data_IF_931475863162
#
_entry.id   IF_931475863162
#
_cell.length_a   1.000
_cell.length_b   1.000
_cell.length_c   1.000
_cell.angle_alpha   90.00
_cell.angle_beta   90.00
_cell.angle_gamma   90.00
#
_symmetry.space_group_name_H-M   'P 1'
#
loop_
_entity.id
_entity.type
_entity.pdbx_description
1 polymer ?
#
# COMPACT_ATOMS: atom_id res chain seq x y z
N UNK A 1 -44.05 47.13 6.25
CA UNK A 1 -43.13 48.52 5.30
C UNK A 1 -42.16 47.89 5.74
N UNK A 2 -41.29 46.62 4.73
CA UNK A 2 -39.94 46.39 4.81
C UNK A 2 -38.76 47.15 5.04
N UNK A 3 -37.85 47.45 5.83
CA UNK A 3 -36.31 47.65 5.86
C UNK A 3 -35.70 46.74 5.24
N UNK A 4 -35.75 47.69 3.69
CA UNK A 4 -34.57 46.51 2.80
C UNK A 4 -33.06 47.09 2.83
N UNK A 5 -32.17 46.57 3.66
CA UNK A 5 -30.98 46.69 3.73
C UNK A 5 -30.17 46.17 2.53
N UNK A 6 -29.64 46.23 1.68
CA UNK A 6 -29.01 45.61 0.76
C UNK A 6 -27.97 44.91 0.90
N UNK A 7 -27.32 44.06 1.50
CA UNK A 7 -26.10 43.26 1.75
C UNK A 7 -24.67 43.58 0.76
N UNK A 8 -23.74 43.96 0.95
CA UNK A 8 -22.78 44.18 0.08
C UNK A 8 -22.28 42.36 -0.38
N UNK A 9 -22.49 42.61 -1.51
CA UNK A 9 -22.29 41.43 -2.84
C UNK A 9 -20.57 41.67 -2.43
N UNK A 10 -20.39 40.62 -1.91
CA UNK A 10 -18.97 39.77 -2.02
C UNK A 10 -18.32 39.32 -3.35
N UNK A 11 -17.91 40.10 -4.39
CA UNK A 11 -17.49 40.14 -5.16
C UNK A 11 -15.98 39.00 -4.79
N UNK A 12 -16.23 38.10 -4.68
CA UNK A 12 -15.32 36.83 -4.69
C UNK A 12 -14.16 37.23 -6.32
N UNK A 13 -12.82 38.33 -5.91
CA UNK A 13 -11.82 38.31 -6.81
C UNK A 13 -10.83 37.17 -6.58
N UNK A 14 -11.35 35.98 -7.52
CA UNK A 14 -10.08 35.12 -7.74
C UNK A 14 -8.74 35.78 -8.09
N UNK A 15 -7.77 36.11 -7.36
CA UNK A 15 -6.47 36.54 -7.57
C UNK A 15 -5.61 35.33 -7.83
N UNK A 16 -5.36 35.34 -8.61
CA UNK A 16 -3.98 34.48 -9.21
C UNK A 16 -2.63 35.01 -9.18
N UNK A 17 -2.37 34.20 -8.34
CA UNK A 17 -0.53 34.42 -7.75
C UNK A 17 0.18 34.69 -8.94
N UNK A 18 1.07 34.94 -9.27
CA UNK A 18 2.17 35.55 -10.51
C UNK A 18 3.17 34.40 -9.37
N UNK A 19 3.86 33.51 -10.92
CA UNK A 19 4.95 32.49 -9.88
C UNK A 19 6.24 33.52 -8.94
N UNK A 20 6.83 34.46 -9.36
CA UNK A 20 7.78 35.07 -8.52
C UNK A 20 6.97 35.51 -6.63
N UNK A 21 5.89 35.71 -6.63
CA UNK A 21 5.04 35.90 -5.54
C UNK A 21 5.07 34.64 -5.00
N UNK A 22 4.37 33.82 -5.47
CA UNK A 22 4.08 31.84 -5.11
C UNK A 22 5.80 31.83 -4.37
N UNK A 23 6.50 31.98 -5.07
CA UNK A 23 8.10 31.58 -4.53
C UNK A 23 8.24 32.30 -3.64
N UNK A 24 8.31 33.73 -3.26
CA UNK A 24 8.62 34.46 -1.90
C UNK A 24 7.53 33.69 -0.86
N UNK A 25 6.00 33.22 -0.91
CA UNK A 25 5.50 32.87 0.18
C UNK A 25 5.63 31.39 0.74
N UNK A 26 6.17 30.79 -0.74
CA UNK A 26 6.36 29.26 -0.08
C UNK A 26 8.07 29.16 0.45
N UNK A 27 8.89 29.61 0.10
CA UNK A 27 10.19 30.43 1.19
C UNK A 27 9.71 30.82 2.77
N UNK A 28 8.92 31.36 2.73
CA UNK A 28 8.22 32.06 4.09
C UNK A 28 7.81 30.74 4.84
N UNK A 29 6.85 30.17 4.17
CA UNK A 29 6.14 29.16 4.91
C UNK A 29 6.62 28.24 5.30
N UNK A 30 7.89 27.67 3.98
CA UNK A 30 8.82 26.75 5.00
C UNK A 30 9.63 26.60 5.37
N UNK A 31 10.54 28.08 6.04
CA UNK A 31 10.96 28.62 6.95
C UNK A 31 9.84 28.21 8.21
N UNK A 32 9.18 28.64 8.45
CA UNK A 32 7.86 28.60 9.77
C UNK A 32 7.51 27.11 9.91
N UNK A 33 6.66 26.69 9.05
CA UNK A 33 6.49 25.46 8.87
C UNK A 33 8.08 24.46 9.26
N UNK A 34 9.10 24.61 9.34
CA UNK A 34 10.65 24.01 9.52
C UNK A 34 10.65 22.37 8.42
N UNK A 35 10.39 22.87 6.93
CA UNK A 35 9.98 21.96 6.31
C UNK A 35 10.28 22.55 4.75
N UNK A 36 10.76 22.09 3.95
CA UNK A 36 10.76 22.14 2.86
C UNK A 36 9.73 22.02 2.08
N UNK A 37 8.89 23.03 1.62
CA UNK A 37 7.85 23.49 0.33
C UNK A 37 8.01 23.60 -0.73
N UNK A 38 7.47 22.45 -1.66
CA UNK A 38 7.63 22.52 -3.38
C UNK A 38 6.43 22.34 -3.76
N UNK A 39 6.39 22.76 -5.33
CA UNK A 39 5.56 22.50 -6.15
C UNK A 39 3.85 23.37 -5.80
N UNK A 40 3.94 25.01 -5.55
CA UNK A 40 3.00 25.56 -4.96
C UNK A 40 1.68 25.65 -5.84
N UNK A 41 0.71 25.15 -5.83
CA UNK A 41 -0.52 25.14 -6.70
C UNK A 41 -1.69 26.32 -5.79
N UNK A 42 -2.25 27.03 -6.43
CA UNK A 42 -2.42 29.11 -5.96
C UNK A 42 -3.72 28.00 -6.04
N UNK A 43 -4.54 27.97 -4.60
CA UNK A 43 -5.56 27.63 -4.22
C UNK A 43 -7.29 28.61 -4.40
N UNK A 44 -6.60 30.16 -4.24
CA UNK A 44 -7.10 31.11 -4.29
C UNK A 44 -6.84 31.71 -2.94
N UNK A 45 -7.87 32.79 -2.52
CA UNK A 45 -7.45 33.72 -1.09
C UNK A 45 -8.53 35.13 -1.32
N UNK A 46 -8.22 35.97 -0.53
CA UNK A 46 -8.87 37.34 -0.32
C UNK A 46 -7.70 37.97 -0.24
N UNK A 47 -8.27 39.50 -0.01
CA UNK A 47 -7.28 40.45 0.04
C UNK A 47 -5.99 40.78 1.11
N UNK A 48 -6.74 39.85 2.29
CA UNK A 48 -5.49 39.64 3.42
C UNK A 48 -5.07 38.51 3.82
N UNK A 49 -5.21 37.00 2.47
CA UNK A 49 -4.83 36.00 2.59
C UNK A 49 -4.66 35.20 1.80
N UNK A 50 -3.55 34.25 1.24
CA UNK A 50 -3.33 33.27 -0.11
C UNK A 50 -3.10 32.22 0.50
N UNK A 51 -4.19 31.33 -0.26
CA UNK A 51 -4.05 29.67 0.16
C UNK A 51 -3.27 28.90 -1.25
N UNK A 52 -2.30 28.74 -0.38
CA UNK A 52 -1.53 27.97 -1.41
C UNK A 52 -1.50 25.73 -1.08
N UNK A 53 -1.35 25.43 -2.15
CA UNK A 53 -1.20 23.82 -2.06
C UNK A 53 0.00 23.48 -2.01
N UNK A 54 0.72 22.85 -1.27
CA UNK A 54 2.38 22.54 -1.90
C UNK A 54 2.55 21.33 -1.68
N UNK A 55 3.44 20.94 -1.91
CA UNK A 55 4.10 19.49 -1.97
C UNK A 55 5.43 19.71 -0.69
N UNK A 56 5.32 19.07 0.30
CA UNK A 56 7.11 18.31 0.90
C UNK A 56 7.68 17.68 0.62
N UNK A 57 8.74 18.33 0.56
CA UNK A 57 9.83 17.01 0.19
C UNK A 57 9.67 15.91 2.30
N UNK A 58 9.60 14.71 1.16
CA UNK A 58 9.52 13.97 2.16
C UNK A 58 8.86 13.41 3.29
N UNK A 59 7.61 12.63 3.37
CA UNK A 59 7.39 11.83 4.34
C UNK A 59 7.65 11.44 5.42
N UNK A 60 8.81 11.04 5.01
CA UNK A 60 10.09 10.08 5.57
C UNK A 60 10.27 10.56 7.18
N UNK A 61 10.47 12.01 7.44
CA UNK A 61 9.71 12.35 8.60
C UNK A 61 9.29 13.02 9.04
N UNK A 62 8.20 12.60 9.04
CA UNK A 62 6.36 13.31 9.60
C UNK A 62 5.58 12.13 10.47
N UNK A 63 6.59 10.67 11.03
CA UNK A 63 6.16 9.94 11.94
C UNK A 63 5.38 11.06 13.14
N UNK A 64 6.53 11.99 13.39
CA UNK A 64 5.57 12.55 15.01
C UNK A 64 4.45 13.36 14.49
N UNK A 65 4.58 14.07 13.26
CA UNK A 65 3.08 14.71 12.80
C UNK A 65 2.37 13.43 12.83
N UNK A 66 2.00 12.21 11.99
CA UNK A 66 1.14 11.57 12.06
C UNK A 66 0.46 11.01 13.77
N UNK A 67 1.66 10.93 14.29
CA UNK A 67 1.96 10.06 15.89
C UNK A 67 0.57 11.15 16.38
N UNK A 68 1.04 12.63 16.23
CA UNK A 68 -0.02 13.77 16.73
C UNK A 68 -1.47 14.02 16.59
N UNK A 69 -1.48 13.90 15.25
CA UNK A 69 -3.06 13.65 14.25
C UNK A 69 -3.33 12.43 14.49
N UNK A 70 -2.81 11.33 14.80
CA UNK A 70 -3.75 10.24 15.48
C UNK A 70 -4.19 10.45 17.15
N UNK A 71 -3.03 10.35 17.86
CA UNK A 71 -4.04 10.89 18.82
C UNK A 71 -5.09 11.97 18.83
N UNK A 72 -4.81 12.98 18.24
CA UNK A 72 -6.39 13.94 18.11
C UNK A 72 -7.29 13.03 17.41
N UNK A 73 -7.15 12.72 16.09
CA UNK A 73 -8.23 12.04 15.64
C UNK A 73 -8.37 10.68 15.58
N UNK A 74 -7.31 9.75 16.31
CA UNK A 74 -7.96 8.54 15.94
C UNK A 74 -8.82 7.55 17.02
N UNK A 75 -9.44 8.60 18.17
CA UNK A 75 -10.11 8.04 18.70
C UNK A 75 -9.97 6.60 19.83
N UNK A 76 -8.75 6.76 20.41
CA UNK A 76 -8.31 5.71 20.62
C UNK A 76 -8.10 4.27 20.03
N UNK A 77 -8.32 3.83 18.79
CA UNK A 77 -8.22 3.12 17.74
C UNK A 77 -6.36 2.76 17.57
N UNK A 78 -5.63 2.18 17.77
CA UNK A 78 -4.38 1.65 17.58
C UNK A 78 -4.38 2.07 16.12
N UNK A 79 -3.38 2.41 15.93
CA UNK A 79 -2.42 2.59 14.76
C UNK A 79 -1.96 1.24 13.85
N UNK A 80 -2.11 1.01 12.47
CA UNK A 80 -1.51 -0.05 12.25
C UNK A 80 -0.37 -0.17 12.18
N UNK A 81 0.40 0.31 12.94
CA UNK A 81 1.84 0.50 12.95
C UNK A 81 1.99 -0.05 14.39
N UNK A 82 1.39 0.14 15.36
CA UNK A 82 1.09 -1.02 17.05
C UNK A 82 0.53 -2.01 16.23
N UNK A 83 0.14 -2.60 15.56
CA UNK A 83 -0.50 -3.66 15.50
C UNK A 83 0.36 -4.81 14.81
N UNK A 84 0.89 -5.62 15.75
CA UNK A 84 1.34 -7.00 15.41
C UNK A 84 0.88 -7.70 14.20
N UNK A 85 0.28 -7.50 13.01
CA UNK A 85 0.10 -8.23 12.33
C UNK A 85 0.67 -9.35 11.50
N UNK A 86 2.05 -9.23 11.08
CA UNK A 86 2.93 -9.87 10.85
C UNK A 86 3.48 -11.03 11.81
N UNK A 87 3.18 -11.01 13.15
CA UNK A 87 3.62 -12.05 14.23
C UNK A 87 2.15 -12.75 14.38
N UNK A 88 0.83 -11.84 13.99
CA UNK A 88 0.00 -12.43 14.25
C UNK A 88 -0.31 -13.58 12.93
N UNK A 89 -0.29 -13.14 12.01
CA UNK A 89 -0.29 -14.01 10.57
C UNK A 89 0.95 -15.22 10.61
N UNK A 90 2.37 -14.97 11.00
CA UNK A 90 3.53 -15.86 10.90
C UNK A 90 2.89 -17.45 11.93
N UNK A 91 2.41 -16.74 12.71
CA UNK A 91 1.64 -17.81 13.78
C UNK A 91 0.70 -18.76 12.95
N UNK A 92 -0.06 -17.49 12.41
CA UNK A 92 -1.63 -18.25 12.47
C UNK A 92 -0.88 -19.35 10.83
N UNK A 93 -0.30 -19.20 9.76
CA UNK A 93 0.26 -20.03 9.03
C UNK A 93 0.83 -21.69 9.52
N UNK A 94 1.55 -21.51 10.42
CA UNK A 94 2.10 -22.49 11.50
C UNK A 94 1.05 -23.28 12.13
N UNK A 95 -0.17 -22.54 12.05
CA UNK A 95 -1.82 -22.94 12.96
C UNK A 95 -2.33 -24.22 11.42
N UNK A 96 -2.12 -23.19 10.44
CA UNK A 96 -2.86 -23.92 9.30
C UNK A 96 -2.35 -24.91 9.04
N UNK A 97 -1.53 -24.92 9.08
CA UNK A 97 -0.27 -26.39 8.04
C UNK A 97 -0.90 -27.52 8.61
N UNK A 98 -1.01 -28.40 9.97
CA UNK A 98 -1.68 -29.28 10.39
C UNK A 98 -2.82 -29.65 9.65
N UNK A 99 -3.85 -28.51 10.03
CA UNK A 99 -4.89 -28.83 9.76
C UNK A 99 -4.86 -28.95 7.71
N UNK A 100 -4.08 -28.54 6.90
CA UNK A 100 -3.84 -28.92 5.51
C UNK A 100 -3.63 -30.06 5.34
N UNK A 101 -3.33 -30.76 6.35
CA UNK A 101 -2.53 -32.26 6.58
C UNK A 101 -0.92 -32.12 5.71
N UNK A 102 -0.60 -30.78 6.58
CA UNK A 102 1.10 -30.45 5.84
C UNK A 102 2.05 -30.39 7.15
N UNK A 103 3.20 -31.06 7.18
CA UNK A 103 4.25 -30.95 8.38
C UNK A 103 4.95 -29.96 8.15
N UNK A 104 4.83 -29.27 8.83
CA UNK A 104 6.24 -27.79 8.16
C UNK A 104 7.04 -27.89 8.10
N UNK A 105 8.15 -27.82 7.41
CA UNK A 105 9.21 -27.88 6.91
C UNK A 105 10.75 -27.11 8.41
N UNK A 106 11.55 -28.24 8.42
CA UNK A 106 12.13 -27.90 9.50
C UNK A 106 12.48 -26.42 9.80
N UNK A 107 13.22 -25.19 8.81
CA UNK A 107 13.55 -24.09 8.72
C UNK A 107 12.26 -23.14 8.87
N UNK A 108 11.22 -23.52 8.66
CA UNK A 108 10.01 -22.36 7.80
C UNK A 108 9.36 -21.72 9.18
N UNK A 109 9.77 -21.99 10.43
CA UNK A 109 9.80 -21.17 11.71
C UNK A 109 10.85 -19.70 11.32
N UNK A 110 12.14 -19.79 11.20
CA UNK A 110 13.60 -19.50 11.68
C UNK A 110 13.29 -18.02 9.96
N UNK A 111 12.49 -19.02 8.99
CA UNK A 111 12.46 -18.40 7.56
C UNK A 111 11.03 -17.25 7.98
N UNK A 112 10.09 -17.53 8.90
CA UNK A 112 9.11 -16.78 8.89
C UNK A 112 8.97 -15.64 10.01
N UNK A 113 10.36 -15.96 10.94
CA UNK A 113 10.73 -14.40 11.39
C UNK A 113 11.31 -13.61 10.93
N UNK A 114 12.01 -14.07 9.88
CA UNK A 114 12.49 -12.86 8.90
C UNK A 114 11.93 -12.79 7.90
N UNK A 115 11.05 -13.39 7.68
CA UNK A 115 9.78 -12.26 7.11
C UNK A 115 9.06 -11.25 7.67
N UNK A 116 8.84 -11.66 8.65
CA UNK A 116 8.33 -10.81 9.81
C UNK A 116 8.78 -9.40 9.97
N UNK A 117 10.56 -9.76 10.09
CA UNK A 117 11.12 -8.38 10.11
C UNK A 117 11.50 -7.20 9.03
N UNK A 118 10.42 -7.53 8.18
CA UNK A 118 10.11 -6.77 6.93
C UNK A 118 9.37 -5.03 7.53
N UNK A 119 8.72 -5.37 8.66
CA UNK A 119 8.16 -4.46 9.16
C UNK A 119 9.01 -3.88 10.32
N UNK A 120 10.32 -4.34 10.96
CA UNK A 120 11.31 -3.37 11.67
C UNK A 120 12.37 -3.12 10.34
N UNK A 121 12.36 -3.41 9.03
CA UNK A 121 13.33 -2.48 8.50
C UNK A 121 14.04 -1.53 8.39
N UNK A 122 14.89 -0.76 7.87
CA UNK A 122 15.95 0.20 7.77
C UNK A 122 15.22 1.61 7.01
N UNK A 123 14.16 1.20 6.21
CA UNK A 123 13.79 1.92 5.38
C UNK A 123 12.13 2.16 5.73
N UNK A 124 11.41 2.91 6.66
CA UNK A 124 10.48 3.05 6.52
C UNK A 124 9.53 4.23 6.21
N UNK A 125 9.02 4.24 5.35
CA UNK A 125 7.80 5.56 4.89
C UNK A 125 7.15 5.59 5.50
N UNK A 126 5.89 6.68 5.18
CA UNK A 126 4.60 6.77 5.60
C UNK A 126 3.71 6.21 4.32
N UNK A 127 2.74 5.53 4.17
CA UNK A 127 1.84 4.78 3.41
C UNK A 127 0.76 5.38 4.06
N UNK A 128 -0.34 5.78 3.31
CA UNK A 128 -1.48 5.59 3.26
C UNK A 128 -2.21 4.43 3.86
N UNK A 129 -1.73 3.41 4.10
CA UNK A 129 -1.78 1.87 4.50
C UNK A 129 -2.59 1.38 3.15
N UNK A 130 -3.94 2.00 2.90
CA UNK A 130 -4.73 0.97 1.73
C UNK A 130 -4.80 1.54 0.63
N UNK A 131 -3.87 1.08 -0.37
CA UNK A 131 -3.51 2.09 -1.90
C UNK A 131 -4.39 1.48 -2.62
N UNK A 132 -5.48 0.90 -2.55
CA UNK A 132 -6.24 0.08 -3.38
C UNK A 132 -7.16 0.93 -4.12
N UNK A 133 -7.70 0.61 -5.56
CA UNK A 133 -8.60 1.28 -6.49
C UNK A 133 -9.61 2.47 -5.88
N UNK A 134 -11.06 1.66 -5.10
CA UNK A 134 -11.51 2.60 -4.39
C UNK A 134 -11.17 3.46 -3.12
N UNK A 135 -10.17 3.47 -2.85
CA UNK A 135 -9.29 4.47 -2.14
C UNK A 135 -8.76 5.55 -2.80
N UNK A 136 -9.01 5.51 -3.87
CA UNK A 136 -8.75 6.89 -5.16
C UNK A 136 -9.24 7.39 -5.75
N UNK A 137 -9.72 8.61 -5.59
CA UNK A 137 -10.20 9.53 -6.57
C UNK A 137 -9.46 9.93 -7.97
N UNK A 138 -9.72 9.77 -8.77
CA UNK A 138 -9.26 10.15 -10.15
C UNK A 138 -10.08 12.38 -10.46
N UNK A 139 -8.79 13.24 -9.92
CA UNK A 139 -9.92 14.70 -10.54
C UNK A 139 -8.77 14.74 -11.81
N UNK A 140 -9.32 16.34 -12.18
CA UNK A 140 -8.63 16.71 -13.24
C UNK A 140 -7.25 17.25 -12.69
N UNK A 141 -7.22 17.48 -11.68
CA UNK A 141 -5.29 17.84 -11.19
C UNK A 141 -5.23 16.44 -10.67
N UNK A 142 -5.47 15.43 -11.36
CA UNK A 142 -4.72 14.31 -11.05
C UNK A 142 -5.16 13.27 -9.55
N UNK A 143 -4.10 12.34 -9.34
CA UNK A 143 -5.07 11.36 -8.35
C UNK A 143 -5.06 11.91 -6.38
N UNK A 144 -6.19 11.59 -6.21
CA UNK A 144 -6.25 11.67 -4.80
C UNK A 144 -6.54 10.47 -3.82
N UNK A 145 -5.41 10.84 -2.79
CA UNK A 145 -5.78 9.36 -2.17
C UNK A 145 -6.68 9.46 -1.04
N UNK A 146 -7.59 8.56 -0.52
CA UNK A 146 -8.96 8.81 0.22
C UNK A 146 -8.70 7.37 1.33
N UNK A 147 -9.17 7.76 2.61
CA UNK A 147 -9.33 6.26 3.45
C UNK A 147 -8.24 6.24 4.20
N UNK A 148 -7.57 7.28 5.25
CA UNK A 148 -6.41 6.84 5.88
C UNK A 148 -6.38 6.36 7.28
N UNK A 149 -7.61 5.60 7.05
CA UNK A 149 -7.69 4.54 8.48
C UNK A 149 -6.78 3.77 8.80
N UNK A 150 -5.93 3.36 7.83
CA UNK A 150 -4.75 2.39 8.23
C UNK A 150 -3.57 3.00 7.50
N UNK A 151 -3.07 4.89 7.56
CA UNK A 151 -1.79 5.36 7.31
C UNK A 151 -1.08 5.00 8.69
N UNK A 152 0.02 4.88 8.12
CA UNK A 152 1.13 4.43 9.20
C UNK A 152 2.49 4.90 8.38
N UNK A 153 3.51 4.58 9.56
CA UNK A 153 5.04 4.39 8.73
C UNK A 153 5.36 2.83 8.49
N UNK A 154 5.62 2.58 7.34
CA UNK A 154 6.05 0.74 7.20
C UNK A 154 7.14 0.77 6.19
N UNK A 155 7.90 -0.04 6.24
CA UNK A 155 9.13 -0.66 5.41
C UNK A 155 7.94 -0.59 3.68
N UNK A 156 9.18 0.73 3.25
CA UNK A 156 8.71 0.45 1.84
C UNK A 156 8.67 -0.01 0.84
N UNK A 157 8.92 -1.12 1.04
CA UNK A 157 8.52 -3.15 0.42
C UNK A 157 7.23 -3.18 0.15
N UNK A 158 6.80 -2.95 1.38
CA UNK A 158 5.57 -3.66 2.00
C UNK A 158 4.82 -3.04 0.94
N UNK A 159 4.94 -1.53 0.25
CA UNK A 159 4.11 -0.87 -0.32
C UNK A 159 4.60 -1.08 -2.05
N UNK A 160 5.76 -1.72 -2.25
CA UNK A 160 6.44 -1.63 -3.50
C UNK A 160 6.01 -3.04 -3.93
N UNK A 161 6.28 -4.14 -2.93
CA UNK A 161 5.20 -5.52 -3.18
C UNK A 161 3.89 -5.14 -4.09
N UNK A 162 3.21 -4.05 -4.08
CA UNK A 162 1.83 -4.34 -4.64
C UNK A 162 2.17 -3.57 -6.20
N UNK A 163 3.50 -3.55 -6.70
CA UNK A 163 3.86 -3.31 -8.27
C UNK A 163 3.89 -4.96 -8.82
N UNK A 164 4.38 -5.83 -8.24
CA UNK A 164 4.45 -7.15 -8.37
C UNK A 164 2.90 -7.91 -7.99
N UNK A 165 2.56 -7.79 -7.33
CA UNK A 165 1.21 -8.09 -6.22
C UNK A 165 0.09 -7.04 -6.41
N UNK A 166 -0.39 -6.75 -7.49
CA UNK A 166 -1.57 -5.43 -7.60
C UNK A 166 -2.54 -5.68 -6.39
N UNK A 167 -2.64 -4.91 -5.34
CA UNK A 167 -3.60 -4.63 -4.29
C UNK A 167 -3.46 -5.82 -3.30
N UNK A 168 -2.37 -5.90 -2.70
CA UNK A 168 -2.45 -7.29 -2.14
C UNK A 168 -3.31 -7.06 -0.71
N UNK A 169 -4.09 -5.90 -0.03
CA UNK A 169 -4.81 -6.50 0.85
C UNK A 169 -6.71 -6.51 0.22
N UNK A 170 -7.19 -6.36 -1.24
CA UNK A 170 -7.83 -5.41 -1.89
C UNK A 170 -8.50 -6.90 -2.49
N UNK A 171 -9.87 -6.63 -3.04
CA UNK A 171 -10.64 -7.23 -3.96
C UNK A 171 -9.95 -7.55 -5.26
N UNK A 172 -9.28 -6.04 -5.86
CA UNK A 172 -8.87 -5.83 -7.12
C UNK A 172 -8.13 -6.66 -7.72
N UNK A 173 -7.74 -7.79 -7.03
CA UNK A 173 -6.37 -8.54 -7.47
C UNK A 173 -6.68 -8.82 -8.69
N UNK A 174 -5.57 -8.62 -9.72
CA UNK A 174 -5.65 -9.13 -10.99
C UNK A 174 -4.36 -9.63 -11.37
N UNK A 175 -3.72 -10.43 -12.34
CA UNK A 175 -2.32 -10.50 -13.39
C UNK A 175 -2.35 -8.92 -13.70
N UNK A 176 -0.58 -8.60 -13.33
CA UNK A 176 -0.51 -7.27 -14.13
C UNK A 176 0.54 -7.54 -15.21
N UNK A 177 0.59 -7.51 -16.26
CA UNK A 177 1.51 -7.37 -17.27
C UNK A 177 3.05 -7.17 -16.70
N UNK A 178 4.30 -7.94 -17.13
CA UNK A 178 5.63 -7.60 -16.67
C UNK A 178 6.16 -5.85 -16.95
N UNK A 179 5.75 -5.37 -17.82
CA UNK A 179 6.17 -4.33 -18.58
C UNK A 179 5.70 -3.02 -17.30
N UNK A 180 4.21 -2.70 -17.54
CA UNK A 180 3.88 -1.77 -16.56
C UNK A 180 4.14 -2.26 -15.09
N UNK A 181 4.61 -3.27 -14.67
CA UNK A 181 4.63 -3.62 -13.18
C UNK A 181 6.28 -3.11 -13.06
N UNK A 182 6.64 -3.40 -13.70
CA UNK A 182 8.44 -2.66 -13.93
C UNK A 182 8.62 -1.36 -14.10
N UNK A 183 7.54 -0.60 -14.34
CA UNK A 183 7.52 1.07 -14.73
C UNK A 183 7.38 1.86 -13.31
N UNK A 184 6.43 1.03 -12.78
CA UNK A 184 5.40 1.51 -11.84
C UNK A 184 6.40 1.33 -10.29
N UNK A 185 7.32 0.15 -10.52
CA UNK A 185 7.98 -0.14 -9.53
C UNK A 185 9.63 0.46 -9.44
N UNK A 186 9.76 1.19 -11.01
CA UNK A 186 10.74 1.80 -11.51
C UNK A 186 11.12 3.00 -10.51
N UNK A 187 9.34 3.89 -11.03
CA UNK A 187 9.40 5.03 -10.95
C UNK A 187 8.58 5.49 -8.96
N UNK A 188 8.04 3.85 -8.42
CA UNK A 188 8.39 4.23 -6.54
C UNK A 188 9.73 4.30 -6.45
N UNK A 189 10.88 3.23 -6.80
CA UNK A 189 12.19 3.01 -6.38
C UNK A 189 12.84 4.41 -6.76
N UNK A 190 12.69 5.22 -7.76
CA UNK A 190 13.38 6.73 -7.96
C UNK A 190 13.02 7.58 -6.79
N UNK A 191 11.96 7.42 -6.88
CA UNK A 191 11.46 8.47 -5.48
C UNK A 191 11.66 7.87 -4.23
N UNK A 192 12.27 6.85 -3.64
CA UNK A 192 12.13 6.11 -2.24
C UNK A 192 14.01 6.11 -1.95
N UNK A 193 14.81 6.14 -3.38
CA UNK A 193 15.97 6.20 -3.26
C UNK A 193 16.72 7.71 -3.06
N UNK A 194 15.73 8.82 -3.00
CA UNK A 194 16.10 9.88 -2.29
C UNK A 194 16.04 9.95 -1.07
N UNK A 195 15.35 9.45 -0.56
CA UNK A 195 15.31 9.34 1.36
C UNK A 195 16.17 8.32 1.29
N UNK A 196 16.73 7.11 0.73
CA UNK A 196 17.28 5.82 1.00
C UNK A 196 18.03 5.47 -0.02
N UNK A 197 19.23 6.11 -0.38
CA UNK A 197 20.51 6.10 -1.19
C UNK A 197 20.48 4.57 -1.43
N UNK A 198 20.71 3.38 -0.03
CA UNK A 198 21.10 1.94 -0.45
C UNK A 198 20.38 1.63 -1.10
N UNK A 199 18.74 1.92 -1.31
CA UNK A 199 18.07 1.05 -2.35
C UNK A 199 18.43 1.05 -3.67
N UNK A 200 19.59 2.27 -3.86
CA UNK A 200 19.99 1.94 -5.69
C UNK A 200 20.56 0.75 -5.63
N UNK A 201 20.73 0.12 -4.63
CA UNK A 201 21.20 -1.57 -4.98
C UNK A 201 20.37 -2.19 -5.37
N UNK A 202 20.75 -2.99 -6.94
CA UNK A 202 19.80 -4.10 -7.23
C UNK A 202 19.42 -5.23 -6.13
N UNK A 203 20.60 -5.49 -5.05
CA UNK A 203 20.89 -6.64 -4.58
C UNK A 203 19.54 -6.64 -3.29
N UNK A 204 19.67 -5.44 -2.57
CA UNK A 204 19.15 -4.78 -1.62
C UNK A 204 17.65 -4.26 -1.92
N UNK A 205 17.26 -4.12 -3.12
CA UNK A 205 15.92 -3.92 -3.85
C UNK A 205 15.07 -4.87 -3.71
N UNK A 206 15.78 -5.88 -4.67
CA UNK A 206 15.14 -7.53 -5.01
C UNK A 206 14.91 -8.32 -3.66
N UNK A 207 15.79 -8.21 -2.71
CA UNK A 207 15.88 -8.52 -1.36
C UNK A 207 14.73 -8.31 -0.65
N UNK A 208 14.54 -6.78 -0.54
CA UNK A 208 13.47 -6.40 0.32
C UNK A 208 12.08 -7.04 -0.59
N UNK A 209 12.20 -6.57 -1.49
CA UNK A 209 10.45 -6.98 -2.27
C UNK A 209 9.98 -8.25 -2.52
N UNK A 210 11.07 -8.84 -2.14
CA UNK A 210 10.88 -10.91 -2.08
C UNK A 210 10.58 -10.87 -0.98
N UNK A 211 11.17 -10.53 -0.01
CA UNK A 211 10.35 -10.91 1.71
C UNK A 211 9.17 -9.98 1.78
N UNK A 212 8.65 -8.91 1.37
CA UNK A 212 7.61 -7.98 1.22
C UNK A 212 6.89 -9.07 0.45
N UNK A 213 6.81 -9.93 -0.39
CA UNK A 213 6.21 -10.93 -1.08
C UNK A 213 5.70 -12.08 -0.17
N UNK A 214 6.39 -12.03 0.38
CA UNK A 214 6.32 -13.56 1.09
C UNK A 214 5.44 -13.05 2.48
N UNK A 215 5.76 -12.02 3.02
CA UNK A 215 4.77 -11.48 4.00
C UNK A 215 3.29 -11.36 3.59
N UNK A 216 2.70 -10.64 2.42
CA UNK A 216 2.13 -10.68 1.57
C UNK A 216 1.23 -11.92 1.41
N UNK A 217 2.13 -12.95 1.17
CA UNK A 217 1.41 -14.30 0.74
C UNK A 217 1.08 -15.14 1.90
N UNK A 218 1.97 -15.17 2.88
CA UNK A 218 1.61 -16.04 4.44
C UNK A 218 -0.11 -14.80 4.82
N UNK A 219 0.19 -13.20 4.80
CA UNK A 219 -1.12 -12.80 4.76
C UNK A 219 -2.44 -13.08 4.76
N UNK A 220 -2.68 -13.23 2.89
CA UNK A 220 -3.61 -13.84 2.09
C UNK A 220 -3.52 -15.04 2.72
N UNK A 221 -2.71 -16.19 2.54
CA UNK A 221 -3.01 -17.34 3.09
C UNK A 221 -3.62 -17.94 4.15
N UNK A 222 -3.84 -16.97 5.57
CA UNK A 222 -3.67 -16.82 6.72
C UNK A 222 -5.52 -16.06 6.46
N UNK A 223 -5.74 -15.47 5.92
CA UNK A 223 -7.02 -14.45 5.96
C UNK A 223 -8.09 -15.62 5.10
N UNK A 224 -7.42 -16.29 3.86
CA UNK A 224 -8.14 -16.78 2.64
C UNK A 224 -8.64 -18.25 2.84
N UNK A 225 -7.43 -18.87 3.47
CA UNK A 225 -7.73 -20.63 3.25
C UNK A 225 -9.11 -21.21 4.27
N UNK A 226 -8.78 -20.73 5.45
CA UNK A 226 -10.08 -21.18 6.05
C UNK A 226 -11.74 -20.62 5.58
N UNK A 227 -11.64 -19.39 4.40
CA UNK A 227 -12.64 -19.15 3.67
C UNK A 227 -13.45 -20.24 2.57
N UNK A 228 -12.08 -20.99 1.50
CA UNK A 228 -12.59 -21.76 0.99
C UNK A 228 -11.67 -22.94 1.01
N UNK A 229 -12.15 -23.34 2.12
CA UNK A 229 -11.03 -24.82 2.20
C UNK A 229 -12.04 -25.78 1.63
N UNK A 230 -13.75 -25.82 1.67
CA UNK A 230 -14.82 -26.47 1.39
C UNK A 230 -14.68 -26.16 -0.02
N UNK A 231 -15.52 -24.65 -0.34
CA UNK A 231 -16.31 -24.09 -1.83
C UNK A 231 -15.26 -23.13 -1.98
N UNK A 232 -15.16 -22.90 -3.23
CA UNK A 232 -14.37 -21.67 -3.42
C UNK A 232 -15.94 -20.38 -3.99
N UNK A 233 -15.28 -19.00 -3.98
CA UNK A 233 -15.93 -17.61 -3.83
C UNK A 233 -15.22 -16.51 -4.29
N UNK A 234 -16.26 -16.14 -5.11
CA UNK A 234 -15.68 -14.17 -5.40
C UNK A 234 -15.21 -13.55 -4.51
N UNK A 235 -14.08 -13.11 -4.43
CA UNK A 235 -13.23 -12.22 -3.21
C UNK A 235 -14.21 -11.23 -3.30
N UNK A 236 -14.80 -10.61 -3.95
CA UNK A 236 -15.83 -9.47 -3.70
C UNK A 236 -17.19 -10.00 -3.62
N UNK A 237 -18.43 -9.52 -2.76
CA UNK A 237 -19.67 -10.47 -2.65
C UNK A 237 -20.49 -10.15 -3.69
N UNK A 238 -20.42 -8.81 -4.43
CA UNK A 238 -21.32 -8.23 -5.34
C UNK A 238 -20.49 -7.65 -6.83
N UNK A 239 -18.86 -6.80 -6.64
CA UNK A 239 -18.78 -6.70 -7.76
C UNK A 239 -18.22 -7.33 -8.83
N UNK A 240 -18.30 -7.11 -9.98
CA UNK A 240 -18.32 -8.04 -11.35
C UNK A 240 -17.56 -7.23 -12.24
N UNK A 241 -16.61 -7.66 -13.00
CA UNK A 241 -16.03 -9.00 -12.80
C UNK A 241 -14.96 -8.95 -11.61
N UNK A 242 -14.74 -9.82 -10.68
CA UNK A 242 -14.05 -9.99 -9.99
C UNK A 242 -13.13 -11.28 -10.24
N UNK A 243 -12.01 -11.81 -9.43
CA UNK A 243 -11.23 -13.34 -9.79
C UNK A 243 -12.12 -14.09 -8.28
N UNK A 244 -12.00 -15.22 -8.01
CA UNK A 244 -11.87 -16.04 -7.08
C UNK A 244 -10.98 -16.47 -5.91
N UNK A 245 -11.41 -16.32 -4.74
CA UNK A 245 -10.77 -16.27 -3.63
C UNK A 245 -9.55 -17.89 -3.79
N UNK A 246 -9.57 -18.82 -4.39
CA UNK A 246 -8.98 -19.86 -5.26
C UNK A 246 -8.17 -19.34 -6.04
N UNK A 247 -8.91 -18.69 -7.26
CA UNK A 247 -7.57 -18.29 -8.22
C UNK A 247 -6.45 -17.31 -7.24
N UNK A 248 -7.07 -16.53 -6.25
CA UNK A 248 -6.20 -15.47 -5.25
C UNK A 248 -4.72 -16.23 -5.34
N UNK A 249 -5.25 -17.27 -3.81
CA UNK A 249 -4.75 -18.02 -3.16
C UNK A 249 -3.50 -18.39 -4.30
N UNK A 250 -4.09 -19.46 -5.60
CA UNK A 250 -2.84 -20.42 -6.03
C UNK A 250 -1.89 -19.50 -7.05
N UNK A 251 -2.23 -18.75 -7.45
CA UNK A 251 -1.24 -17.39 -7.98
C UNK A 251 -0.56 -17.17 -7.07
N UNK A 252 -0.63 -16.40 -5.63
CA UNK A 252 0.28 -15.86 -4.93
C UNK A 252 1.10 -17.32 -4.17
N UNK A 253 0.50 -18.22 -4.29
CA UNK A 253 1.23 -19.09 -3.72
C UNK A 253 2.29 -20.02 -5.05
N UNK A 254 2.23 -20.08 -6.27
CA UNK A 254 2.89 -20.59 -7.21
C UNK A 254 3.93 -19.24 -7.48
N UNK A 255 3.89 -17.82 -6.80
CA UNK A 255 4.90 -16.86 -6.94
C UNK A 255 5.75 -17.15 -5.81
N UNK A 256 5.27 -17.55 -4.49
CA UNK A 256 5.70 -17.64 -3.53
C UNK A 256 6.96 -18.97 -3.83
N UNK A 257 5.99 -19.93 -4.29
CA UNK A 257 7.10 -21.32 -4.58
C UNK A 257 8.25 -20.60 -5.09
N UNK A 258 8.77 -19.91 -5.60
CA UNK A 258 9.76 -19.31 -6.29
C UNK A 258 11.13 -18.68 -5.48
N UNK A 259 10.72 -18.19 -4.55
CA UNK A 259 11.17 -17.83 -3.89
C UNK A 259 12.43 -18.40 -2.85
N UNK A 260 13.85 -18.25 -3.82
CA UNK A 260 14.99 -18.74 -3.54
C UNK A 260 15.34 -18.64 -2.33
N UNK A 261 15.38 -17.24 -1.69
CA UNK A 261 15.69 -17.12 -0.33
C UNK A 261 14.98 -17.18 0.49
N UNK A 262 13.72 -18.02 0.68
CA UNK A 262 13.38 -18.62 1.96
C UNK A 262 12.88 -20.03 1.05
N UNK A 263 13.68 -21.33 1.57
CA UNK A 263 13.84 -22.38 0.76
C UNK A 263 12.37 -23.00 1.74
N UNK A 264 12.55 -22.95 2.76
CA UNK A 264 10.94 -24.22 3.53
C UNK A 264 9.80 -22.73 3.18
N UNK A 265 10.18 -22.08 3.53
CA UNK A 265 8.75 -21.33 2.85
C UNK A 265 8.02 -21.51 1.24
N UNK A 266 9.13 -21.19 0.41
CA UNK A 266 8.84 -21.63 -1.04
C UNK A 266 8.44 -23.31 -0.97
N UNK A 267 9.05 -24.46 -0.44
CA UNK A 267 8.33 -25.71 0.10
C UNK A 267 7.12 -25.30 0.36
N UNK A 268 6.93 -24.99 1.13
CA UNK A 268 5.42 -24.80 2.08
C UNK A 268 4.66 -24.60 0.93
N UNK A 269 4.57 -23.18 0.58
CA UNK A 269 3.68 -23.01 -0.91
C UNK A 269 3.44 -24.14 -2.20
N UNK A 270 4.78 -24.89 -2.30
CA UNK A 270 4.59 -26.35 -2.89
C UNK A 270 3.77 -27.43 -2.50
N UNK A 271 3.82 -27.23 -1.23
CA UNK A 271 2.81 -28.44 -0.56
C UNK A 271 1.72 -27.85 -0.43
N UNK A 272 1.36 -26.47 -0.15
CA UNK A 272 0.11 -26.24 -0.47
C UNK A 272 -0.62 -26.26 -1.59
N UNK A 273 0.11 -25.70 -2.92
CA UNK A 273 -0.37 -26.36 -4.27
C UNK A 273 -0.57 -27.43 -4.64
N UNK A 274 0.17 -28.52 -3.95
CA UNK A 274 0.24 -29.94 -4.20
C UNK A 274 -0.68 -30.53 -4.11
N UNK A 275 -1.00 -30.58 -2.04
CA UNK A 275 -2.13 -31.39 -1.48
C UNK A 275 -2.88 -30.51 -1.19
N UNK A 276 -3.69 -28.83 -1.60
CA UNK A 276 -4.44 -28.13 -1.36
C UNK A 276 -5.23 -27.75 -2.51
N UNK A 277 -4.16 -27.07 -2.87
CA UNK A 277 -5.01 -26.54 -4.61
C UNK A 277 -4.95 -27.62 -5.41
N UNK A 278 -3.92 -28.38 -5.39
CA UNK A 278 -4.06 -29.44 -6.41
C UNK A 278 -5.54 -30.68 -6.71
N UNK A 279 -6.64 -30.27 -6.04
CA UNK A 279 -7.80 -30.56 -6.10
C UNK A 279 -8.74 -29.82 -6.43
N UNK A 280 -8.19 -28.30 -6.71
CA UNK A 280 -8.79 -27.14 -6.97
C UNK A 280 -9.07 -27.06 -8.79
N UNK A 281 -10.29 -27.09 -9.18
CA UNK A 281 -10.88 -26.94 -10.77
C UNK A 281 -11.09 -25.31 -11.41
N UNK A 282 -10.17 -24.86 -10.68
CA UNK A 282 -9.83 -23.16 -11.27
C UNK A 282 -9.18 -22.63 -11.73
N UNK A 283 -9.36 -22.04 -13.04
CA UNK A 283 -8.26 -21.19 -14.16
C UNK A 283 -7.56 -20.23 -13.46
N UNK A 284 -5.64 -19.82 -13.95
CA UNK A 284 -5.55 -19.15 -13.84
C UNK A 284 -5.82 -17.76 -12.94
N UNK A 285 -5.41 -16.60 -12.13
CA UNK A 285 -5.87 -15.48 -12.13
C UNK A 285 -5.92 -14.99 -13.70
N UNK A 286 -7.00 -14.45 -13.53
CA UNK A 286 -7.00 -13.36 -15.02
C UNK A 286 -6.80 -11.77 -15.05
N UNK A 287 -6.02 -11.09 -16.30
CA UNK A 287 -5.20 -10.35 -16.90
C UNK A 287 -6.60 -9.47 -15.82
N UNK A 288 -5.75 -8.12 -15.88
CA UNK A 288 -6.79 -6.62 -15.58
C UNK A 288 -7.06 -6.40 -17.10
N UNK A 289 -8.70 -6.39 -16.82
CA UNK A 289 -9.30 -6.13 -18.38
C UNK A 289 -9.04 -4.98 -19.26
N UNK A 290 -8.23 -3.70 -18.50
CA UNK A 290 -7.42 -2.67 -18.71
C UNK A 290 -6.74 -3.19 -20.32
N UNK A 291 -6.04 -4.19 -19.96
CA UNK A 291 -4.70 -4.68 -20.70
C UNK A 291 -5.72 -5.83 -21.66
N UNK A 292 -6.70 -6.51 -21.47
CA UNK A 292 -7.33 -7.46 -22.08
C UNK A 292 -7.76 -6.59 -23.70
N UNK A 293 -7.15 -6.78 -24.46
CA UNK A 293 -7.76 -6.49 -26.01
C UNK A 293 -9.04 -7.70 -26.34
#
# INVERSE_FOLDING_TARGET
MSTDDPRPDEVRTDVTLHAPAAEAILRAASEVAGVELSNPADLGGSLRSTVLRCRTAESVHRRANLARLWAGYGRGTPSWEEDPWLARTTAGLLTLLPEAGIAAPPELAGELARIEAVSEDDYPAFTPGDTCPDNNLLTPDGLRLLDFESACFQSVFLTAAYCRMPFSTCWCVYNLPSEPAEEIEQAYREEVVVAYPALADDTVWRAGIRQAIAAWTVSTTVWVLPRVAEEDRPIHRTRRPVPTMRQVLRHRWEMASTLEEFPAFAETMRLMLSKVAGAWDVPPLPGYPAFGG
#
